data_IF_068764845382
#
_entry.id   IF_068764845382
#
_cell.length_a   1.000
_cell.length_b   1.000
_cell.length_c   1.000
_cell.angle_alpha   90.00
_cell.angle_beta   90.00
_cell.angle_gamma   90.00
#
_symmetry.space_group_name_H-M   'P 1'
#
loop_
_entity.id
_entity.type
_entity.pdbx_description
1 polymer ?
#
# COMPACT_ATOMS: atom_id res chain seq x y z
N UNK A 1 -16.86 -2.27 13.19
CA UNK A 1 -16.77 -3.18 12.27
C UNK A 1 -16.75 -1.75 11.73
N UNK A 2 -15.70 -2.16 10.05
CA UNK A 2 -15.25 -1.15 9.19
C UNK A 2 -16.31 -1.16 8.31
N UNK A 3 -17.54 -0.64 7.66
CA UNK A 3 -18.13 -0.37 6.33
C UNK A 3 -17.90 0.48 5.62
N UNK A 4 -17.35 0.07 4.02
CA UNK A 4 -17.27 1.18 2.74
C UNK A 4 -18.17 1.85 2.49
N UNK A 5 -18.82 2.95 2.75
CA UNK A 5 -19.76 3.97 2.44
C UNK A 5 -19.66 3.98 0.65
N UNK A 6 -18.36 4.35 0.57
CA UNK A 6 -17.91 4.51 -0.84
C UNK A 6 -16.65 4.24 -1.63
N UNK A 7 -16.41 3.89 -2.88
CA UNK A 7 -14.92 4.12 -3.38
C UNK A 7 -15.03 4.13 -4.48
N UNK A 8 -14.40 4.91 -4.97
CA UNK A 8 -14.12 5.37 -6.57
C UNK A 8 -12.83 5.76 -7.04
N UNK A 9 -12.24 5.48 -8.27
CA UNK A 9 -11.14 6.13 -9.22
C UNK A 9 -11.16 7.52 -9.16
N UNK A 10 -10.36 8.43 -9.26
CA UNK A 10 -10.10 9.61 -9.25
C UNK A 10 -9.53 10.12 -10.22
N UNK A 11 -8.03 10.17 -10.75
CA UNK A 11 -7.55 10.07 -11.03
C UNK A 11 -6.02 9.32 -11.80
N UNK A 12 -5.29 9.12 -12.38
CA UNK A 12 -4.01 9.02 -12.58
C UNK A 12 -2.89 9.76 -13.32
N UNK A 13 -1.44 9.65 -12.30
CA UNK A 13 -1.17 11.35 -12.74
C UNK A 13 0.37 10.83 -12.61
N UNK A 14 1.37 11.36 -13.58
CA UNK A 14 2.89 11.32 -14.05
C UNK A 14 3.51 12.88 -13.73
N UNK A 15 2.40 14.07 -13.18
CA UNK A 15 3.36 15.16 -12.59
C UNK A 15 2.25 15.52 -11.86
N UNK A 16 2.81 16.81 -10.87
CA UNK A 16 2.35 17.50 -9.55
C UNK A 16 1.08 17.95 -9.74
N UNK A 17 0.94 18.71 -10.86
CA UNK A 17 -0.21 19.69 -11.06
C UNK A 17 -1.39 18.54 -11.89
N UNK A 18 -1.53 17.85 -11.74
CA UNK A 18 -2.41 16.18 -12.22
C UNK A 18 -2.81 15.92 -11.08
N UNK A 19 -2.04 15.91 -10.05
CA UNK A 19 -2.64 15.08 -9.04
C UNK A 19 -4.29 15.73 -8.38
N UNK A 20 -5.05 14.94 -7.69
CA UNK A 20 -6.10 15.50 -7.30
C UNK A 20 -5.50 16.44 -5.78
N UNK A 21 -6.77 17.23 -5.64
CA UNK A 21 -6.48 17.82 -3.96
C UNK A 21 -6.41 17.03 -3.11
N UNK A 22 -5.74 17.29 -2.33
CA UNK A 22 -5.09 16.65 -1.08
C UNK A 22 -6.53 16.37 0.09
N UNK A 23 -7.08 15.21 0.49
CA UNK A 23 -7.61 15.08 1.51
C UNK A 23 -7.03 15.35 3.00
N UNK A 24 -7.25 15.41 4.29
CA UNK A 24 -6.95 15.66 5.19
C UNK A 24 -6.22 14.15 5.51
N UNK A 25 -6.12 13.17 5.01
CA UNK A 25 -5.17 12.10 5.52
C UNK A 25 -5.71 11.12 4.09
N UNK A 26 -4.14 10.43 4.08
CA UNK A 26 -4.04 9.75 2.70
C UNK A 26 -2.91 8.86 2.73
N UNK A 27 -3.03 7.63 2.37
CA UNK A 27 -2.49 6.20 2.27
C UNK A 27 -1.77 6.16 1.07
N UNK A 28 -0.66 6.06 1.12
CA UNK A 28 0.23 5.12 -0.03
C UNK A 28 0.63 3.81 0.07
N UNK A 29 0.22 3.47 -1.19
CA UNK A 29 0.34 1.86 -1.36
C UNK A 29 1.94 1.80 -2.25
N UNK A 30 3.05 1.05 -1.72
CA UNK A 30 3.77 0.96 -2.82
C UNK A 30 4.45 -0.90 -2.65
N UNK A 31 5.15 -1.13 -3.75
CA UNK A 31 5.70 -2.68 -3.51
C UNK A 31 6.21 -2.78 -5.01
N UNK A 32 7.14 -3.74 -4.92
CA UNK A 32 7.39 -4.44 -6.86
C UNK A 32 6.26 -4.78 -7.20
N UNK A 33 6.22 -4.87 -8.86
CA UNK A 33 5.69 -5.12 -9.38
C UNK A 33 5.12 -6.82 -9.58
N UNK A 34 3.79 -7.22 -9.51
CA UNK A 34 3.26 -8.29 -9.74
C UNK A 34 3.29 -8.93 -7.91
N UNK A 35 3.68 -7.87 -6.77
CA UNK A 35 4.03 -8.14 -5.76
C UNK A 35 2.05 -8.35 -4.98
N UNK A 36 1.06 -8.18 -5.54
CA UNK A 36 -0.34 -8.35 -5.30
C UNK A 36 -1.14 -6.88 -5.10
N UNK A 37 -0.37 -5.66 -5.32
CA UNK A 37 -0.60 -4.72 -4.87
C UNK A 37 -1.94 -3.95 -5.54
N UNK A 38 -2.87 -4.44 -6.70
CA UNK A 38 -3.78 -3.83 -7.24
C UNK A 38 -4.95 -5.20 -6.23
N UNK A 39 -4.34 -6.27 -6.19
CA UNK A 39 -5.72 -7.20 -5.03
C UNK A 39 -5.87 -6.93 -3.99
N UNK A 40 -4.64 -6.04 -3.60
CA UNK A 40 -4.99 -5.46 -2.17
C UNK A 40 -6.00 -4.66 -1.95
N UNK A 41 -5.38 -3.49 -3.18
CA UNK A 41 -6.35 -1.99 -2.87
C UNK A 41 -7.96 -2.68 -3.33
N UNK A 42 -7.80 -3.64 -4.64
CA UNK A 42 -9.32 -4.22 -4.51
C UNK A 42 -9.73 -4.55 -4.10
N UNK A 43 -9.17 -4.94 -2.46
CA UNK A 43 -10.05 -6.24 -1.26
C UNK A 43 -10.25 -5.14 -0.42
N UNK A 44 -9.30 -4.61 0.03
CA UNK A 44 -9.36 -3.22 1.08
C UNK A 44 -10.39 -2.21 0.54
N UNK A 45 -10.47 -1.78 -0.46
CA UNK A 45 -11.74 -1.07 -1.30
C UNK A 45 -13.20 -1.64 -1.36
N UNK A 46 -13.03 -2.60 -1.17
CA UNK A 46 -14.56 -3.81 -1.32
C UNK A 46 -15.06 -3.30 -3.37
N UNK A 47 -14.05 -2.79 -3.86
CA UNK A 47 -14.45 -2.73 -5.44
C UNK A 47 -13.30 -3.21 -5.96
N UNK A 48 -13.58 -3.63 -7.30
CA UNK A 48 -12.45 -3.53 -8.36
C UNK A 48 -12.18 -2.48 -9.64
N UNK A 49 -11.16 -1.47 -8.49
CA UNK A 49 -11.09 -0.19 -9.60
C UNK A 49 -9.23 -0.66 -9.53
N UNK A 50 -8.20 -1.08 -8.86
CA UNK A 50 -7.43 -1.25 -9.42
C UNK A 50 -6.91 -2.26 -10.16
N UNK A 51 -6.46 -1.74 -11.77
CA UNK A 51 -6.13 -2.64 -12.71
C UNK A 51 -4.81 -3.39 -12.53
N UNK A 52 -4.85 -4.64 -12.41
CA UNK A 52 -3.37 -5.05 -12.56
C UNK A 52 -3.06 -4.97 -14.49
N UNK A 53 -2.23 -4.72 -14.49
CA UNK A 53 -1.05 -4.49 -15.90
C UNK A 53 -0.48 -5.85 -16.25
N UNK A 54 -1.45 -6.70 -16.68
CA UNK A 54 -0.18 -7.87 -17.11
C UNK A 54 1.35 -7.48 -18.25
N UNK A 55 1.09 -6.36 -18.92
CA UNK A 55 2.10 -5.81 -19.14
C UNK A 55 3.16 -5.26 -18.47
N UNK A 56 4.65 -5.66 -18.27
CA UNK A 56 5.47 -5.09 -17.94
C UNK A 56 5.96 -3.24 -18.26
N UNK A 57 5.87 -2.68 -17.49
CA UNK A 57 6.12 -1.02 -17.86
C UNK A 57 5.12 -0.14 -18.63
N UNK A 58 4.06 -0.11 -18.25
CA UNK A 58 2.96 0.24 -18.52
C UNK A 58 2.24 1.49 -17.48
N UNK A 59 2.61 0.63 -16.60
CA UNK A 59 1.97 1.69 -15.39
C UNK A 59 2.92 2.46 -14.96
N UNK A 60 3.03 3.70 -15.18
CA UNK A 60 4.30 4.94 -14.84
C UNK A 60 3.54 5.86 -14.07
N UNK A 61 2.28 5.62 -13.87
CA UNK A 61 1.16 6.71 -13.11
C UNK A 61 0.75 6.53 -11.90
N UNK A 62 0.87 7.60 -10.89
CA UNK A 62 0.30 7.14 -9.53
C UNK A 62 -1.24 7.67 -9.94
N UNK A 63 -1.73 6.48 -9.26
CA UNK A 63 -3.13 6.16 -8.93
C UNK A 63 -3.77 6.75 -8.13
N UNK A 64 -4.77 7.34 -8.10
CA UNK A 64 -5.53 8.18 -7.00
C UNK A 64 -6.80 7.57 -6.64
N UNK A 65 -7.57 6.68 -5.66
CA UNK A 65 -9.06 6.43 -5.53
C UNK A 65 -9.15 7.79 -4.15
N UNK A 66 -10.89 7.52 -3.84
CA UNK A 66 -11.31 8.08 -3.28
C UNK A 66 -11.97 6.99 -2.69
N UNK A 67 -11.84 6.87 -0.96
CA UNK A 67 -12.85 5.94 0.12
C UNK A 67 -13.51 6.87 1.21
N UNK A 68 -14.64 6.17 1.28
CA UNK A 68 -15.02 6.60 2.67
C UNK A 68 -15.48 5.29 3.45
N UNK A 69 -14.80 5.63 4.60
CA UNK A 69 -15.15 4.29 5.54
C UNK A 69 -15.90 4.80 6.62
N UNK A 70 -16.69 3.97 7.21
CA UNK A 70 -17.70 4.08 8.62
C UNK A 70 -17.35 3.04 9.81
N UNK A 71 -16.58 3.45 10.72
CA UNK A 71 -16.18 2.85 11.98
C UNK A 71 -17.76 2.91 12.43
N UNK A 72 -18.38 1.65 12.64
CA UNK A 72 -19.50 1.37 13.17
C UNK A 72 -19.77 1.69 14.71
N UNK A 73 -18.23 1.26 15.28
CA UNK A 73 -17.85 1.00 16.80
C UNK A 73 -17.57 2.59 17.68
N UNK A 74 -17.14 3.34 16.93
CA UNK A 74 -16.61 4.94 17.04
C UNK A 74 -18.02 5.76 16.55
N UNK A 75 -18.83 5.28 16.08
CA UNK A 75 -19.54 6.20 15.00
C UNK A 75 -19.18 7.69 14.37
N UNK A 76 -17.68 6.77 13.42
CA UNK A 76 -17.30 7.97 12.87
C UNK A 76 -17.07 7.18 11.47
N UNK A 77 -17.38 8.83 10.20
CA UNK A 77 -16.69 8.24 8.56
C UNK A 77 -15.91 9.19 8.68
N UNK A 78 -15.53 8.90 7.92
CA UNK A 78 -14.00 9.01 7.53
C UNK A 78 -13.92 9.01 5.95
N UNK A 79 -13.12 9.92 5.18
CA UNK A 79 -13.02 10.01 3.77
C UNK A 79 -11.05 10.30 3.51
N UNK A 80 -10.70 9.39 3.12
CA UNK A 80 -9.52 9.25 3.00
C UNK A 80 -8.82 8.96 1.17
N UNK A 81 -7.94 9.34 0.79
CA UNK A 81 -7.44 8.74 -0.24
C UNK A 81 -6.74 7.70 -0.45
N UNK A 82 -6.54 6.79 -1.70
CA UNK A 82 -5.12 5.97 -1.33
C UNK A 82 -4.63 6.15 -2.67
N UNK A 83 -3.48 5.85 -2.61
CA UNK A 83 -2.29 6.56 -3.87
C UNK A 83 -1.73 5.03 -4.36
N UNK A 84 -2.33 4.38 -5.16
CA UNK A 84 -0.63 3.40 -5.86
C UNK A 84 -0.17 4.28 -6.68
N UNK A 85 1.22 3.51 -5.95
CA UNK A 85 2.08 3.96 -6.53
C UNK A 85 2.40 2.68 -7.59
N UNK A 86 3.09 3.12 -8.44
CA UNK A 86 3.67 2.04 -9.94
C UNK A 86 4.89 0.85 -9.25
N UNK A 87 4.49 0.12 -9.59
CA UNK A 87 5.68 -1.13 -9.01
C UNK A 87 6.61 -0.91 -9.43
N UNK A 88 7.78 -1.16 -8.72
CA UNK A 88 9.53 -1.29 -8.80
C UNK A 88 10.09 -2.45 -9.03
N UNK A 89 11.20 -2.53 -9.72
CA UNK A 89 11.80 -3.36 -10.48
C UNK A 89 11.70 -4.40 -11.29
N UNK A 90 11.07 -3.35 -12.88
CA UNK A 90 10.77 -3.37 -13.70
C UNK A 90 12.47 -3.31 -14.73
N UNK A 91 12.92 -3.63 -14.83
CA UNK A 91 14.32 -3.55 -15.58
C UNK A 91 14.09 -3.67 -17.14
N UNK A 92 13.02 -2.85 -17.92
CA UNK A 92 13.03 -2.43 -19.41
C UNK A 92 12.77 -1.18 -19.52
N UNK A 93 12.93 -0.24 -18.60
CA UNK A 93 13.08 1.64 -18.74
C UNK A 93 14.24 1.84 -19.25
N UNK A 94 14.09 3.06 -20.31
CA UNK A 94 15.55 3.78 -20.16
C UNK A 94 15.74 4.77 -19.34
N UNK A 95 17.00 4.80 -18.94
CA UNK A 95 17.38 5.74 -17.97
C UNK A 95 16.96 6.85 -17.37
N UNK A 96 16.68 7.49 -18.57
CA UNK A 96 16.56 8.84 -18.65
C UNK A 96 14.60 8.46 -18.21
N UNK A 97 13.80 7.88 -18.35
CA UNK A 97 12.61 7.84 -17.79
C UNK A 97 12.75 7.62 -16.46
N UNK A 98 13.50 6.39 -16.61
CA UNK A 98 13.34 5.90 -14.84
C UNK A 98 13.87 7.59 -14.17
N UNK A 99 14.98 8.06 -14.47
CA UNK A 99 14.95 9.07 -13.61
C UNK A 99 14.26 10.21 -13.47
N UNK A 100 13.04 10.59 -14.31
CA UNK A 100 12.21 11.48 -14.81
C UNK A 100 10.89 10.76 -13.73
N UNK A 101 10.48 9.71 -13.80
CA UNK A 101 9.75 9.12 -12.62
C UNK A 101 10.15 9.07 -11.57
N UNK A 102 11.15 8.75 -11.11
CA UNK A 102 11.64 8.68 -10.16
C UNK A 102 11.48 9.80 -9.15
N UNK A 103 11.85 11.22 -10.00
CA UNK A 103 11.82 12.90 -9.76
C UNK A 103 10.29 13.03 -9.26
N UNK A 104 9.30 12.58 -9.95
CA UNK A 104 7.69 13.09 -9.51
C UNK A 104 7.53 12.24 -8.67
N UNK A 105 7.77 11.13 -8.57
CA UNK A 105 7.11 10.52 -6.80
C UNK A 105 8.16 10.63 -5.97
N UNK A 106 9.48 10.84 -5.88
CA UNK A 106 9.77 11.99 -4.91
C UNK A 106 9.34 13.05 -4.41
N UNK A 107 9.10 14.34 -5.25
CA UNK A 107 8.11 15.36 -5.05
C UNK A 107 6.78 15.10 -4.58
N UNK A 108 6.36 14.00 -5.38
CA UNK A 108 4.70 13.84 -4.92
C UNK A 108 4.69 13.56 -3.33
N UNK A 109 5.66 12.34 -2.43
CA UNK A 109 6.06 11.82 -1.50
C UNK A 109 6.92 12.82 -0.44
N UNK A 110 7.43 14.03 -1.09
CA UNK A 110 7.81 14.66 -0.28
C UNK A 110 6.88 16.39 0.17
N UNK A 111 5.87 16.54 -1.13
CA UNK A 111 5.29 17.69 -0.51
C UNK A 111 3.75 17.95 -0.24
N UNK A 112 3.77 16.26 -0.21
CA UNK A 112 2.22 16.20 0.00
C UNK A 112 1.94 16.14 1.41
N UNK A 113 1.64 16.52 2.47
CA UNK A 113 1.26 16.79 3.67
C UNK A 113 0.55 15.54 3.99
N UNK A 114 -0.72 15.64 3.69
CA UNK A 114 -1.99 15.02 4.05
C UNK A 114 -1.45 13.20 4.04
N UNK A 115 -0.12 12.94 2.96
CA UNK A 115 -0.06 11.65 3.57
C UNK A 115 0.40 11.12 5.40
N UNK A 116 -0.52 10.18 5.30
CA UNK A 116 -0.19 10.01 7.34
C UNK A 116 0.95 8.34 7.06
N UNK A 117 0.40 7.64 6.02
CA UNK A 117 0.36 6.24 5.92
C UNK A 117 0.93 5.35 4.71
N UNK A 118 2.42 4.98 5.13
CA UNK A 118 2.79 4.09 3.78
C UNK A 118 2.68 2.71 4.28
N UNK A 119 2.36 2.06 3.21
CA UNK A 119 1.74 0.67 3.05
C UNK A 119 2.64 0.23 1.89
N UNK A 120 4.17 -0.62 2.60
CA UNK A 120 5.02 -1.35 1.53
C UNK A 120 4.78 -2.59 1.27
N UNK A 121 3.90 -3.10 0.64
CA UNK A 121 3.83 -4.63 0.07
C UNK A 121 4.95 -5.60 -0.05
N UNK A 122 5.16 -6.64 0.31
CA UNK A 122 6.46 -7.68 0.33
C UNK A 122 5.92 -8.84 -0.08
N UNK A 123 6.21 -9.75 -1.24
CA UNK A 123 6.01 -10.80 -1.50
C UNK A 123 6.66 -11.95 -0.02
N UNK A 124 6.05 -12.48 0.76
CA UNK A 124 6.52 -13.37 2.28
C UNK A 124 7.62 -14.31 1.27
N UNK A 125 7.08 -14.93 -0.04
CA UNK A 125 8.28 -15.53 -0.45
C UNK A 125 9.62 -15.03 -0.85
N UNK A 126 9.96 -13.77 -1.02
CA UNK A 126 10.80 -13.27 -1.13
C UNK A 126 11.31 -12.12 -0.56
N UNK A 127 11.77 -12.30 0.98
CA UNK A 127 12.08 -11.81 2.05
C UNK A 127 13.46 -10.35 2.23
N UNK A 128 14.38 -10.97 1.65
CA UNK A 128 15.37 -10.49 1.50
C UNK A 128 15.72 -9.43 0.11
N UNK A 129 15.04 -9.10 -0.45
CA UNK A 129 15.62 -8.64 -1.69
C UNK A 129 16.13 -6.82 -1.44
N UNK A 130 17.29 -7.03 -1.89
CA UNK A 130 17.82 -5.29 -2.01
C UNK A 130 17.32 -4.30 -2.59
N UNK A 131 15.92 -4.56 -3.07
CA UNK A 131 15.34 -3.63 -4.09
C UNK A 131 14.03 -3.31 -2.82
N UNK A 132 13.74 -3.97 -2.32
CA UNK A 132 12.50 -3.98 -1.21
C UNK A 132 13.05 -3.35 -0.02
N UNK A 133 14.59 -3.40 0.09
CA UNK A 133 15.33 -2.98 1.18
C UNK A 133 15.74 -1.12 1.39
N UNK A 134 16.00 -1.42 0.14
CA UNK A 134 16.18 0.10 -0.74
C UNK A 134 15.46 1.15 -0.67
N UNK A 135 14.05 0.65 -1.05
CA UNK A 135 12.82 1.48 -1.20
C UNK A 135 12.12 1.78 0.21
N UNK A 136 12.47 0.79 1.18
CA UNK A 136 11.98 0.87 2.55
C UNK A 136 12.75 2.10 3.25
N UNK A 137 14.56 1.47 2.76
CA UNK A 137 15.57 3.08 3.57
C UNK A 137 14.88 4.89 3.35
N UNK A 138 14.58 4.41 1.87
CA UNK A 138 14.43 5.79 1.08
C UNK A 138 13.01 6.25 1.09
N UNK A 139 12.05 5.09 1.76
CA UNK A 139 10.47 5.82 2.36
C UNK A 139 10.96 6.39 3.53
N UNK A 140 11.65 5.64 4.32
CA UNK A 140 12.12 5.80 6.06
C UNK A 140 12.81 6.96 6.39
N UNK A 141 13.56 7.33 5.48
CA UNK A 141 14.28 8.51 5.17
C UNK A 141 13.74 9.80 4.89
N UNK A 142 12.34 9.77 4.00
CA UNK A 142 11.27 10.83 3.79
C UNK A 142 10.72 11.06 4.89
N UNK A 143 10.37 10.03 6.26
CA UNK A 143 9.13 9.83 6.77
C UNK A 143 9.26 11.61 7.78
N UNK A 144 7.62 11.86 8.24
CA UNK A 144 8.03 13.07 9.21
C UNK A 144 7.35 12.14 10.36
N UNK A 145 7.18 12.72 11.32
CA UNK A 145 6.77 12.55 12.50
C UNK A 145 5.15 12.20 12.74
N UNK A 146 4.37 12.72 11.88
CA UNK A 146 3.18 12.42 11.85
C UNK A 146 2.63 11.63 10.79
N UNK A 147 3.63 10.55 10.08
CA UNK A 147 3.24 9.49 9.30
C UNK A 147 4.13 7.99 9.84
N UNK A 148 3.25 7.49 9.52
CA UNK A 148 3.85 5.65 9.72
C UNK A 148 4.14 5.06 8.17
N UNK A 149 5.05 4.13 8.78
CA UNK A 149 5.59 2.89 7.84
C UNK A 149 5.02 1.43 8.19
N UNK A 150 4.05 0.74 7.65
CA UNK A 150 3.43 -0.04 7.53
C UNK A 150 4.21 -1.19 6.55
N UNK A 151 5.39 -2.50 6.77
CA UNK A 151 5.27 -3.53 5.53
C UNK A 151 4.23 -4.54 5.80
N UNK A 152 3.62 -4.84 4.50
CA UNK A 152 2.48 -6.00 4.73
C UNK A 152 2.54 -7.23 3.63
N UNK A 153 3.05 -8.46 4.19
CA UNK A 153 3.43 -9.40 3.30
C UNK A 153 2.47 -10.34 2.65
N UNK A 154 2.60 -10.13 1.67
CA UNK A 154 1.67 -10.94 0.58
C UNK A 154 2.07 -11.99 0.27
N UNK A 155 0.86 -13.05 -0.17
CA UNK A 155 1.22 -14.47 -0.79
C UNK A 155 1.30 -15.47 0.26
N UNK A 156 1.28 -14.91 1.63
CA UNK A 156 1.69 -15.97 2.60
C UNK A 156 1.18 -17.23 3.03
N UNK A 157 0.06 -17.77 2.02
CA UNK A 157 -0.21 -18.55 1.75
C UNK A 157 0.42 -19.67 0.68
N UNK A 158 0.65 -19.57 0.14
CA UNK A 158 2.25 -20.09 -0.88
C UNK A 158 3.57 -20.52 -0.44
N UNK A 159 3.53 -19.69 1.15
CA UNK A 159 4.53 -20.22 2.34
C UNK A 159 4.54 -21.77 2.83
N UNK A 160 5.82 -22.50 2.52
CA UNK A 160 5.58 -23.87 3.15
C UNK A 160 5.87 -23.15 4.77
N UNK A 161 5.54 -24.77 5.97
CA UNK A 161 6.27 -24.60 7.49
C UNK A 161 7.20 -23.63 7.69
N UNK A 162 8.74 -24.14 6.81
CA UNK A 162 9.49 -23.55 7.10
C UNK A 162 10.44 -22.60 6.68
N UNK A 163 9.57 -21.69 5.23
CA UNK A 163 9.43 -20.73 5.09
C UNK A 163 8.45 -19.68 5.90
N UNK A 164 7.36 -19.92 6.66
CA UNK A 164 6.37 -19.18 7.48
C UNK A 164 7.51 -19.09 8.65
N UNK A 165 8.14 -20.63 9.67
CA UNK A 165 9.07 -19.94 10.46
C UNK A 165 9.60 -19.18 10.48
N UNK A 166 10.70 -19.01 9.11
CA UNK A 166 11.46 -17.92 8.96
C UNK A 166 11.14 -16.61 8.67
N UNK A 167 9.78 -16.50 8.12
CA UNK A 167 9.45 -15.03 8.15
C UNK A 167 9.21 -14.54 9.72
N UNK A 168 8.59 -15.58 10.61
CA UNK A 168 8.38 -14.55 11.79
C UNK A 168 9.88 -14.34 12.81
N UNK A 169 10.70 -15.29 12.23
CA UNK A 169 12.08 -14.81 13.22
C UNK A 169 12.19 -13.60 12.27
N UNK A 170 12.43 -13.33 11.46
CA UNK A 170 12.74 -12.02 10.24
C UNK A 170 11.81 -10.86 10.59
N UNK A 171 10.59 -11.28 10.99
CA UNK A 171 9.42 -10.20 11.47
C UNK A 171 8.98 -10.57 12.19
N UNK A 172 9.06 -10.11 13.75
CA UNK A 172 7.81 -10.63 14.61
C UNK A 172 6.79 -9.92 14.67
N UNK A 173 4.94 -10.80 14.81
CA UNK A 173 4.11 -9.86 14.72
C UNK A 173 4.15 -9.36 12.96
N UNK A 174 4.08 -9.54 12.02
CA UNK A 174 4.07 -9.28 10.69
C UNK A 174 2.85 -9.19 10.39
N UNK A 175 2.72 -8.31 9.22
CA UNK A 175 0.98 -8.32 9.04
C UNK A 175 1.23 -8.82 7.93
N UNK A 176 -0.10 -10.37 7.86
CA UNK A 176 0.27 -11.18 6.46
C UNK A 176 -1.13 -11.02 5.91
N UNK A 177 -1.07 -11.31 4.76
CA UNK A 177 -1.91 -11.05 3.76
C UNK A 177 -1.83 -12.65 2.45
N UNK A 178 -2.77 -12.90 2.72
CA UNK A 178 -3.12 -14.39 1.56
C UNK A 178 -3.78 -13.63 0.29
N UNK A 179 -3.02 -14.50 -0.36
CA UNK A 179 -3.26 -13.86 -2.38
C UNK A 179 -4.65 -13.89 -2.49
N UNK A 180 -5.36 -14.86 -2.10
CA UNK A 180 -6.46 -15.64 -2.47
C UNK A 180 -7.55 -14.78 -1.84
N UNK A 181 -7.93 -15.08 -0.25
CA UNK A 181 -8.63 -14.69 0.49
C UNK A 181 -7.99 -14.14 1.96
N UNK A 182 -8.83 -12.58 2.05
CA UNK A 182 -8.27 -11.84 3.20
C UNK A 182 -9.36 -12.44 4.86
N UNK A 183 -10.23 -13.45 3.80
CA UNK A 183 -10.63 -14.30 5.00
C UNK A 183 -9.57 -15.55 5.40
N UNK A 184 -8.68 -15.31 6.63
CA UNK A 184 -8.28 -16.40 6.63
C UNK A 184 -9.05 -16.67 7.61
N UNK A 185 -9.57 -18.11 7.77
CA UNK A 185 -10.70 -18.95 8.51
C UNK A 185 -9.67 -19.57 9.59
N UNK A 186 -8.58 -18.62 10.11
CA UNK A 186 -7.82 -18.79 11.20
C UNK A 186 -7.22 -18.01 11.85
N UNK A 187 -7.51 -18.52 13.46
CA UNK A 187 -7.35 -17.92 14.22
C UNK A 187 -6.26 -16.75 14.48
N UNK A 188 -5.09 -17.34 13.82
CA UNK A 188 -3.38 -17.27 13.45
C UNK A 188 -3.52 -15.83 12.62
N UNK A 189 -3.83 -15.22 11.97
CA UNK A 189 -3.71 -14.13 10.73
C UNK A 189 -4.83 -13.01 10.94
N UNK A 190 -4.55 -11.82 10.81
CA UNK A 190 -5.25 -10.95 11.28
C UNK A 190 -6.78 -10.68 9.89
N UNK A 191 -7.81 -10.84 10.19
CA UNK A 191 -9.26 -10.62 9.01
C UNK A 191 -9.03 -9.25 8.33
N UNK A 192 -9.82 -9.09 7.20
CA UNK A 192 -9.62 -7.80 6.61
C UNK A 192 -10.37 -6.72 7.44
N UNK A 193 -11.20 -7.07 8.34
CA UNK A 193 -11.52 -6.21 9.04
C UNK A 193 -10.31 -5.43 10.36
N UNK A 194 -9.86 -6.51 10.52
CA UNK A 194 -8.51 -6.07 11.25
C UNK A 194 -7.50 -5.15 11.10
N UNK A 195 -7.40 -5.58 9.26
CA UNK A 195 -6.42 -4.79 8.59
C UNK A 195 -6.74 -3.21 8.11
N UNK A 196 -8.64 -2.71 8.15
CA UNK A 196 -9.18 -1.77 7.73
C UNK A 196 -9.36 -1.06 9.26
N UNK A 197 -9.26 -1.71 10.42
CA UNK A 197 -9.09 -1.01 11.51
C UNK A 197 -8.20 -0.75 11.58
N UNK A 198 -6.70 -1.25 11.92
CA UNK A 198 -5.17 -1.13 12.03
C UNK A 198 -5.23 -0.05 11.07
N UNK A 199 -5.49 -0.10 9.63
CA UNK A 199 -5.33 1.20 8.59
C UNK A 199 -5.81 2.19 9.16
N UNK A 200 -6.83 2.64 9.51
CA UNK A 200 -7.73 3.49 10.16
C UNK A 200 -7.58 4.13 11.21
N UNK A 201 -6.83 3.60 12.07
CA UNK A 201 -6.08 3.94 13.03
C UNK A 201 -4.98 4.79 13.01
N UNK A 202 -3.87 4.57 12.03
CA UNK A 202 -2.79 4.93 11.58
C UNK A 202 -3.19 6.33 10.73
N UNK A 203 -4.12 6.41 10.15
CA UNK A 203 -4.83 7.34 9.48
C UNK A 203 -5.58 8.70 9.90
N UNK A 204 -6.06 8.64 11.23
CA UNK A 204 -6.70 9.01 11.90
C UNK A 204 -5.66 10.13 13.02
N UNK A 205 -4.73 9.00 13.74
CA UNK A 205 -3.39 9.27 15.05
C UNK A 205 -2.20 9.37 14.50
N UNK A 206 -1.81 10.77 14.83
CA UNK A 206 -0.17 10.72 14.93
C UNK A 206 0.19 9.69 15.47
N UNK A 207 0.96 9.29 14.39
CA UNK A 207 2.40 7.85 15.42
C UNK A 207 2.66 8.47 16.75
N UNK A 208 2.38 8.21 17.76
CA UNK A 208 3.39 8.45 19.01
C UNK A 208 4.58 7.66 19.19
#
# INVERSE_FOLDING_TARGET
>A
MIAIKDAHFLTSSSQLFQCPASLNSEMVILGRSNVGKSTFINTLLGKNLAKSSATPGKTRLANFFSTTWEDKENALITTFNVIDLPGFGYAKVSKSLKKEWEGFLWELLSVRTSIKLFIHLVDARHLDLEIDKNAKENIQALLRPDQAYLTLFTKFDKLNKNEQHRLFLNAPKPFLINTTHFNALSSKYPTLEIVRQTLLKYLLTNPS
#
